data_IF_559772530851
#
_entry.id   IF_559772530851
#
_cell.length_a   1.000
_cell.length_b   1.000
_cell.length_c   1.000
_cell.angle_alpha   90.00
_cell.angle_beta   90.00
_cell.angle_gamma   90.00
#
_symmetry.space_group_name_H-M   'P 1'
#
loop_
_entity.id
_entity.type
_entity.pdbx_description
1 polymer ?
#
# COMPACT_ATOMS: atom_id res chain seq x y z
N UNK A 1 -8.95 -5.47 14.55
CA UNK A 1 -9.11 -5.88 13.47
C UNK A 1 -9.98 -4.81 11.97
N UNK A 2 -9.73 -4.86 11.11
CA UNK A 2 -9.89 -4.01 10.31
C UNK A 2 -10.19 -4.77 9.23
N UNK A 3 -11.14 -4.05 7.51
CA UNK A 3 -11.21 -4.91 6.61
C UNK A 3 -10.57 -4.01 5.82
N UNK A 4 -9.87 -4.68 4.99
CA UNK A 4 -9.34 -4.03 3.66
C UNK A 4 -9.84 -4.61 2.34
N UNK A 5 -10.58 -3.96 1.49
CA UNK A 5 -10.70 -3.99 0.53
C UNK A 5 -10.03 -3.65 -0.73
N UNK A 6 -9.99 -4.54 -1.88
CA UNK A 6 -9.05 -3.92 -3.02
C UNK A 6 -10.42 -3.84 -4.33
N UNK A 7 -10.15 -2.60 -4.47
CA UNK A 7 -11.49 -2.17 -5.58
C UNK A 7 -11.19 -2.58 -6.76
N UNK A 8 -9.83 -3.28 -7.45
CA UNK A 8 -9.52 -3.72 -8.09
C UNK A 8 -10.06 -4.58 -8.62
N UNK A 9 -9.78 -5.89 -7.57
CA UNK A 9 -10.18 -7.11 -7.64
C UNK A 9 -11.69 -7.46 -6.80
N UNK A 10 -11.82 -6.65 -5.90
CA UNK A 10 -12.97 -6.51 -4.94
C UNK A 10 -13.00 -7.82 -3.98
N UNK A 11 -11.92 -8.10 -3.73
CA UNK A 11 -11.43 -8.72 -2.79
C UNK A 11 -11.14 -8.36 -1.24
N UNK A 12 -11.49 -8.61 -0.45
CA UNK A 12 -11.67 -8.45 0.75
C UNK A 12 -10.53 -9.12 1.98
N UNK A 13 -9.87 -8.50 2.67
CA UNK A 13 -9.13 -8.88 3.90
C UNK A 13 -9.47 -8.79 5.38
N UNK A 14 -9.28 -9.40 5.95
CA UNK A 14 -8.67 -8.53 7.31
C UNK A 14 -7.36 -8.31 7.23
N UNK A 15 -6.89 -7.24 8.29
CA UNK A 15 -5.67 -6.65 8.70
C UNK A 15 -5.88 -6.21 10.25
N UNK A 16 -5.09 -6.24 10.73
CA UNK A 16 -4.57 -5.72 12.08
C UNK A 16 -3.93 -4.30 12.08
N UNK A 17 -4.62 -3.31 13.38
CA UNK A 17 -3.63 -2.00 12.91
C UNK A 17 -2.25 -2.11 13.58
N UNK A 18 -1.83 -2.98 14.28
CA UNK A 18 -0.20 -3.82 14.39
C UNK A 18 0.25 -3.79 12.87
N UNK A 19 -0.83 -4.61 12.41
CA UNK A 19 0.46 -5.30 11.02
C UNK A 19 0.27 -3.67 9.82
N UNK A 20 1.24 -4.06 8.70
CA UNK A 20 0.88 -3.05 7.46
C UNK A 20 -0.06 -3.86 6.58
N UNK A 21 -0.70 -3.38 5.53
CA UNK A 21 -1.35 -3.87 4.57
C UNK A 21 -0.74 -4.98 3.72
N UNK A 22 0.67 -4.51 3.42
CA UNK A 22 1.19 -5.75 2.55
C UNK A 22 1.23 -6.82 3.00
N UNK A 23 1.49 -7.05 4.31
CA UNK A 23 1.92 -8.35 4.92
C UNK A 23 0.67 -8.95 5.46
N UNK A 24 -0.57 -8.36 5.74
CA UNK A 24 -1.64 -9.14 6.03
C UNK A 24 -2.42 -9.39 4.59
N UNK A 25 -2.56 -8.77 3.64
CA UNK A 25 -2.42 -9.31 2.40
C UNK A 25 -1.68 -10.87 1.95
N UNK A 26 -0.14 -10.45 2.32
CA UNK A 26 0.66 -11.90 2.00
C UNK A 26 0.07 -12.68 3.06
N UNK A 27 0.06 -12.84 3.94
CA UNK A 27 -0.17 -13.74 5.25
C UNK A 27 -1.31 -14.55 4.58
N UNK A 28 -2.77 -13.79 3.46
CA UNK A 28 -3.48 -14.42 3.46
C UNK A 28 -3.14 -15.10 2.04
N UNK A 29 -2.53 -15.18 1.47
CA UNK A 29 -1.78 -15.36 0.08
C UNK A 29 -2.72 -14.87 -1.11
N UNK A 30 -3.07 -13.43 -1.09
CA UNK A 30 -3.76 -13.09 -1.56
C UNK A 30 -2.74 -12.20 -2.88
N UNK A 31 -3.53 -12.02 -4.10
CA UNK A 31 -1.96 -11.36 -5.41
C UNK A 31 -2.72 -9.88 -5.65
N UNK A 32 -3.21 -9.35 -4.64
CA UNK A 32 -3.53 -8.08 -4.70
C UNK A 32 -3.06 -6.59 -5.11
N UNK A 33 -1.41 -6.52 -3.85
CA UNK A 33 -0.67 -5.63 -4.31
C UNK A 33 1.38 -6.13 -4.46
N UNK A 34 1.15 -5.62 -5.85
CA UNK A 34 2.73 -6.15 -6.04
C UNK A 34 3.74 -5.87 -4.62
N UNK A 35 4.47 -6.82 -4.68
CA UNK A 35 5.41 -6.62 -3.17
C UNK A 35 6.77 -6.43 -3.80
N UNK A 36 7.28 -6.06 -3.06
CA UNK A 36 9.28 -5.56 -3.46
C UNK A 36 9.82 -5.38 -2.42
N UNK A 37 11.12 -4.17 -2.16
CA UNK A 37 11.93 -4.23 -0.85
C UNK A 37 11.35 -4.56 0.45
N UNK A 38 10.00 -4.04 0.59
CA UNK A 38 8.96 -4.03 1.89
C UNK A 38 9.55 -3.14 2.74
N UNK A 39 10.82 -2.55 2.95
CA UNK A 39 11.46 -1.45 3.41
C UNK A 39 10.84 0.22 3.10
N UNK A 40 10.08 0.29 1.76
CA UNK A 40 9.32 1.50 1.73
C UNK A 40 10.34 2.43 0.74
N UNK A 41 11.49 1.94 -0.02
CA UNK A 41 12.22 2.58 -0.66
C UNK A 41 12.18 2.08 -1.98
N UNK A 42 11.13 0.86 -2.52
CA UNK A 42 11.66 0.41 -4.11
C UNK A 42 9.94 1.16 -4.71
N UNK A 43 9.26 1.76 -4.45
CA UNK A 43 7.62 2.32 -5.01
C UNK A 43 6.88 1.04 -5.17
N UNK A 44 7.35 -0.31 -5.41
CA UNK A 44 6.41 -1.57 -5.86
C UNK A 44 4.95 -1.51 -5.25
N UNK A 45 4.87 -1.64 -3.98
CA UNK A 45 3.81 -1.61 -3.30
C UNK A 45 2.64 -0.39 -2.87
N UNK A 46 2.98 0.36 -4.13
CA UNK A 46 1.81 1.68 -4.09
C UNK A 46 1.03 1.40 -4.28
N UNK A 47 0.12 1.90 -3.74
CA UNK A 47 -1.51 1.77 -3.70
C UNK A 47 -2.30 3.08 -3.43
N UNK A 48 -3.09 3.45 -3.99
CA UNK A 48 -4.30 4.40 -3.71
C UNK A 48 -5.80 3.84 -2.62
N UNK A 49 -5.27 4.47 -1.50
CA UNK A 49 -6.46 4.81 -0.58
C UNK A 49 -7.53 5.49 -1.27
N UNK A 50 -9.03 4.79 -1.44
CA UNK A 50 -9.84 5.68 -2.15
C UNK A 50 -11.01 5.99 -0.96
N UNK A 51 -10.92 5.10 0.51
CA UNK A 51 -11.98 5.44 1.52
C UNK A 51 -11.13 4.60 3.09
N UNK A 52 -11.44 5.44 4.09
CA UNK A 52 -10.61 4.56 4.93
C UNK A 52 -9.89 6.03 6.15
N UNK A 53 -9.83 5.37 7.00
CA UNK A 53 -8.38 5.95 7.63
C UNK A 53 -6.94 5.14 7.91
N UNK A 54 -6.19 5.45 7.33
CA UNK A 54 -4.84 4.69 7.77
C UNK A 54 -4.06 5.87 8.28
N UNK A 55 -2.82 4.64 8.56
CA UNK A 55 -1.70 5.41 9.47
C UNK A 55 -0.02 5.27 8.72
N UNK A 56 0.37 6.19 8.19
CA UNK A 56 1.93 5.87 6.98
C UNK A 56 3.24 6.33 7.83
N UNK A 57 3.93 4.88 7.80
CA UNK A 57 5.19 5.16 8.55
C UNK A 57 6.28 6.21 7.72
N UNK A 58 7.18 6.38 8.07
CA UNK A 58 8.49 6.89 6.85
C UNK A 58 8.79 6.47 5.99
N UNK A 59 8.86 6.89 4.53
CA UNK A 59 8.18 6.47 2.86
C UNK A 59 9.44 7.23 2.62
N UNK A 60 9.99 6.76 1.75
CA UNK A 60 11.01 7.33 0.71
C UNK A 60 10.54 8.54 -0.04
N UNK A 61 10.68 9.89 -0.45
CA UNK A 61 10.30 10.56 -1.24
C UNK A 61 10.48 10.68 -2.55
N UNK A 62 11.84 9.97 -2.81
CA UNK A 62 11.94 9.44 -4.09
C UNK A 62 10.84 9.04 -4.71
N UNK A 63 9.93 7.75 -3.91
CA UNK A 63 9.27 7.48 -4.35
C UNK A 63 7.85 7.43 -4.32
N UNK A 64 7.33 8.37 -3.49
CA UNK A 64 6.53 8.98 -2.72
C UNK A 64 6.40 10.44 -2.85
N UNK A 65 5.68 11.20 -3.64
CA UNK A 65 6.36 12.94 -3.19
C UNK A 65 4.86 13.01 -2.60
N UNK A 66 4.88 14.21 -2.04
CA UNK A 66 3.81 15.20 -1.17
C UNK A 66 2.69 14.95 -1.85
N UNK A 67 2.41 15.65 -3.26
CA UNK A 67 1.41 15.71 -4.08
C UNK A 67 0.57 13.87 -4.29
N UNK A 68 1.69 13.19 -4.44
CA UNK A 68 0.63 11.64 -4.78
C UNK A 68 0.25 11.24 -3.25
N UNK A 69 0.78 11.65 -2.03
CA UNK A 69 0.22 11.54 -0.87
C UNK A 69 -0.97 12.04 -0.38
N UNK A 70 -0.96 13.61 -1.20
CA UNK A 70 -1.96 14.22 -0.98
C UNK A 70 -3.55 13.90 -1.67
N UNK A 71 -3.12 12.89 -2.68
CA UNK A 71 -3.83 12.64 -3.71
C UNK A 71 -4.58 11.15 -3.04
N UNK A 72 -3.99 10.52 -1.59
CA UNK A 72 -4.71 9.19 -0.81
C UNK A 72 -3.30 8.43 -1.52
N UNK A 73 -2.39 8.52 -2.86
CA UNK A 73 -1.17 7.61 -2.81
C UNK A 73 -0.20 6.99 -1.33
N UNK A 74 -0.15 5.71 -0.97
CA UNK A 74 1.10 5.40 -0.33
C UNK A 74 1.71 3.99 -0.18
N UNK A 75 2.34 3.56 0.30
CA UNK A 75 3.38 2.76 -0.30
C UNK A 75 2.25 1.39 1.26
N UNK A 76 1.95 0.39 0.70
CA UNK A 76 1.68 -0.70 1.52
C UNK A 76 2.15 -1.54 2.56
N UNK A 77 3.94 -1.52 2.51
CA UNK A 77 4.52 -1.87 3.17
C UNK A 77 5.07 -1.12 4.37
N UNK A 78 4.71 -0.04 4.27
CA UNK A 78 4.55 0.96 5.53
C UNK A 78 3.12 1.66 5.57
N UNK A 79 2.19 1.30 5.50
CA UNK A 79 0.37 1.87 5.49
C UNK A 79 0.04 0.71 6.97
N UNK A 80 -1.00 1.18 7.81
CA UNK A 80 -1.24 0.52 8.78
C UNK A 80 -2.94 0.75 8.33
N UNK A 81 -3.41 0.13 8.79
CA UNK A 81 -5.19 0.86 8.87
C UNK A 81 -5.64 0.96 10.53
N UNK A 82 -6.52 1.88 10.36
CA UNK A 82 -7.02 2.58 11.95
C UNK A 82 -8.85 2.32 11.54
N UNK A 83 -9.05 2.46 10.36
CA UNK A 83 -10.38 1.72 10.14
C UNK A 83 -10.94 0.81 8.81
N UNK A 84 -11.81 0.52 8.48
CA UNK A 84 -12.17 -0.20 7.47
C UNK A 84 -11.55 0.55 6.16
N UNK A 85 -10.59 -0.05 5.41
CA UNK A 85 -10.35 1.33 4.41
C UNK A 85 -10.19 0.21 3.00
N UNK A 86 -10.86 1.06 1.65
CA UNK A 86 -10.77 0.59 0.56
C UNK A 86 -9.55 0.82 -0.48
N UNK A 87 -9.32 0.26 -0.94
CA UNK A 87 -7.68 1.09 -1.28
C UNK A 87 -7.64 0.04 -3.11
N UNK A 88 -6.69 0.75 -3.79
CA UNK A 88 -6.51 -0.21 -5.24
C UNK A 88 -5.08 -0.35 -5.20
N UNK A 89 -4.26 -1.32 -5.99
CA UNK A 89 -3.25 -1.08 -6.32
C UNK A 89 -2.70 0.05 -7.49
N UNK A 90 -1.73 0.85 -7.45
CA UNK A 90 -1.32 1.79 -8.75
C UNK A 90 -0.40 0.99 -9.36
N UNK A 91 -1.10 0.80 -10.75
CA UNK A 91 -0.77 -0.06 -11.66
C UNK A 91 0.37 0.50 -12.47
N UNK A 92 0.81 1.93 -11.69
CA UNK A 92 2.41 2.30 -12.00
C UNK A 92 3.34 1.48 -11.46
N UNK A 93 3.97 0.42 -11.96
CA UNK A 93 4.77 -0.43 -11.40
C UNK A 93 6.00 0.37 -11.83
N UNK A 94 6.35 1.46 -11.57
CA UNK A 94 7.44 2.03 -11.51
C UNK A 94 8.34 2.35 -10.46
N UNK A 95 9.25 1.16 -10.44
CA UNK A 95 10.11 0.92 -9.51
C UNK A 95 11.05 2.25 -9.40
N UNK A 96 11.20 2.45 -8.59
CA UNK A 96 11.60 4.23 -8.61
C UNK A 96 13.28 3.74 -8.35
N UNK A 97 13.82 2.57 -8.06
CA UNK A 97 14.75 1.98 -8.84
C UNK A 97 15.36 1.61 -9.91
N UNK A 98 14.47 1.94 -10.57
CA UNK A 98 14.61 1.43 -12.37
C UNK A 98 15.39 2.23 -12.52
N UNK A 99 15.51 3.67 -12.40
CA UNK A 99 15.80 4.81 -13.15
C UNK A 99 17.43 4.98 -12.72
N UNK A 100 17.98 4.06 -12.20
CA UNK A 100 19.82 3.66 -11.69
C UNK A 100 20.32 3.11 -13.03
N UNK A 101 19.95 2.52 -13.73
CA UNK A 101 20.64 2.04 -14.91
C UNK A 101 20.67 3.04 -16.38
#
# INVERSE_FOLDING_TARGET
MHTVEIADSGQRYPCDPGQNLLRAMEVLGQRGIPAGCRGGGCGVCKVRIESGRYRTGKMSRACLSEAEQGQGLVLACKAFPDSDIRLRPAALLARCLDKAR
#
